data_IF_320362515343
#
_entry.id   IF_320362515343
#
_cell.length_a   1.000
_cell.length_b   1.000
_cell.length_c   1.000
_cell.angle_alpha   90.00
_cell.angle_beta   90.00
_cell.angle_gamma   90.00
#
_symmetry.space_group_name_H-M   'P 1'
#
loop_
_entity.id
_entity.type
_entity.pdbx_description
1 polymer ?
#
# COMPACT_ATOMS: atom_id res chain seq x y z
N UNK A 1 15.44 34.25 27.87
CA UNK A 1 16.43 34.13 26.35
C UNK A 1 17.01 33.22 26.17
N UNK A 2 16.59 32.17 25.47
CA UNK A 2 17.14 31.02 25.12
C UNK A 2 16.30 30.66 23.60
N UNK A 3 16.08 31.42 22.29
CA UNK A 3 15.31 30.84 21.58
C UNK A 3 16.92 29.90 20.59
N UNK A 4 16.42 28.88 21.29
CA UNK A 4 16.96 28.13 20.11
C UNK A 4 16.45 27.94 19.13
N UNK A 5 17.44 28.21 18.49
CA UNK A 5 17.85 28.32 16.70
C UNK A 5 17.08 27.28 15.95
N UNK A 6 15.45 26.75 16.74
CA UNK A 6 15.07 26.01 15.63
C UNK A 6 15.33 26.06 14.07
N UNK A 7 16.23 25.91 13.54
CA UNK A 7 16.35 25.09 12.19
C UNK A 7 15.50 25.32 11.59
N UNK A 8 14.77 26.74 10.49
CA UNK A 8 13.29 26.74 10.27
C UNK A 8 13.80 25.89 9.00
N UNK A 9 12.89 24.60 8.85
CA UNK A 9 12.86 23.67 8.09
C UNK A 9 12.68 24.42 6.77
N UNK A 10 13.43 24.34 5.43
CA UNK A 10 13.41 25.44 4.39
C UNK A 10 12.75 24.50 3.14
N UNK A 11 12.18 23.32 3.79
CA UNK A 11 10.98 22.63 3.05
C UNK A 11 9.90 23.35 3.12
N UNK A 12 8.86 23.16 2.28
CA UNK A 12 7.18 23.38 2.23
C UNK A 12 6.94 22.31 3.11
N UNK A 13 5.88 22.83 3.62
CA UNK A 13 5.29 21.88 4.68
C UNK A 13 4.37 20.66 3.43
N UNK A 14 4.09 20.53 2.40
CA UNK A 14 3.93 19.38 2.09
C UNK A 14 4.63 18.48 1.32
N UNK A 15 5.76 18.84 1.07
CA UNK A 15 6.79 18.12 0.57
C UNK A 15 7.54 17.73 1.55
N UNK A 16 7.56 17.81 3.06
CA UNK A 16 7.75 17.33 3.85
C UNK A 16 7.82 15.82 4.43
N UNK A 17 8.22 14.94 4.59
CA UNK A 17 8.53 13.44 4.75
C UNK A 17 7.51 13.67 6.21
N UNK A 18 7.15 14.00 6.99
CA UNK A 18 5.98 13.51 7.88
C UNK A 18 5.00 14.32 7.62
N UNK A 19 4.79 14.96 7.08
CA UNK A 19 2.90 15.58 6.26
C UNK A 19 2.82 14.72 5.27
N UNK A 20 3.80 14.33 4.56
CA UNK A 20 3.65 13.36 3.47
C UNK A 20 3.46 12.03 4.21
N UNK A 21 3.45 11.83 5.09
CA UNK A 21 2.89 10.53 5.90
C UNK A 21 1.76 10.10 6.72
N UNK A 22 1.69 11.48 7.36
CA UNK A 22 -0.14 11.88 8.31
C UNK A 22 -0.86 12.16 6.82
N UNK A 23 -0.61 12.43 5.66
CA UNK A 23 -1.55 12.74 4.46
C UNK A 23 -1.77 11.60 3.95
N UNK A 24 -0.68 10.28 4.01
CA UNK A 24 -0.95 8.90 3.45
C UNK A 24 -1.75 8.22 4.19
N UNK A 25 -1.28 8.62 5.45
CA UNK A 25 -2.26 7.77 6.82
C UNK A 25 -3.54 8.25 6.62
N UNK A 26 -4.28 9.38 6.83
CA UNK A 26 -5.30 9.53 6.68
C UNK A 26 -6.22 9.63 4.98
N UNK A 27 -5.51 9.06 4.05
CA UNK A 27 -6.08 9.22 2.93
C UNK A 27 -7.16 7.65 2.93
N UNK A 28 -8.03 7.75 2.51
CA UNK A 28 -9.24 6.57 1.99
C UNK A 28 -8.61 5.36 1.74
N UNK A 29 -7.71 4.54 1.18
CA UNK A 29 -7.25 3.78 0.74
C UNK A 29 -6.13 3.24 1.54
N UNK A 30 -5.26 4.29 2.14
CA UNK A 30 -4.03 3.97 2.22
C UNK A 30 -4.09 3.42 3.77
N UNK A 31 -5.00 4.16 4.53
CA UNK A 31 -5.52 3.69 5.86
C UNK A 31 -6.23 2.52 5.98
N UNK A 32 -6.49 1.80 5.30
CA UNK A 32 -6.46 0.50 5.24
C UNK A 32 -6.07 -0.50 6.20
N UNK A 33 -4.33 -0.01 5.96
CA UNK A 33 -3.18 -0.64 6.35
C UNK A 33 -2.82 -0.60 7.88
N UNK A 34 -3.59 0.78 8.38
CA UNK A 34 -3.30 1.03 9.83
C UNK A 34 -4.65 0.41 10.72
N UNK A 35 -5.52 0.26 9.82
CA UNK A 35 -6.71 -0.27 10.88
C UNK A 35 -6.42 -0.90 11.53
N UNK A 36 -6.93 -1.80 12.34
CA UNK A 36 -7.79 -3.62 13.19
C UNK A 36 -7.65 -4.59 12.69
N UNK A 37 -7.20 -5.23 13.11
CA UNK A 37 -7.10 -6.92 12.54
C UNK A 37 -8.34 -7.07 11.23
N UNK A 38 -9.38 -7.21 11.90
CA UNK A 38 -10.65 -7.36 11.84
C UNK A 38 -11.60 -6.67 11.09
N UNK A 39 -11.22 -5.27 10.83
CA UNK A 39 -11.33 -4.17 9.70
C UNK A 39 -11.01 -4.53 8.16
N UNK A 40 -9.61 -4.62 8.70
CA UNK A 40 -8.37 -4.30 7.47
C UNK A 40 -9.54 -6.26 6.66
N UNK A 41 -9.46 -7.06 7.66
CA UNK A 41 -9.26 -8.40 6.39
C UNK A 41 -11.29 -8.08 6.12
N UNK A 42 -11.93 -7.42 7.05
CA UNK A 42 -13.43 -7.10 6.16
C UNK A 42 -13.25 -6.07 4.82
N UNK A 43 -12.52 -5.31 4.55
CA UNK A 43 -12.16 -4.20 3.71
C UNK A 43 -11.38 -5.20 2.37
N UNK A 44 -9.99 -5.92 3.06
CA UNK A 44 -10.21 -7.37 1.67
C UNK A 44 -11.02 -7.80 1.40
N UNK A 45 -12.11 -8.49 2.14
CA UNK A 45 -13.30 -9.49 1.66
C UNK A 45 -13.91 -8.70 0.49
N UNK A 46 -14.65 -7.57 1.38
CA UNK A 46 -15.46 -6.59 0.18
C UNK A 46 -14.51 -6.16 -0.69
N UNK A 47 -13.56 -6.08 -1.03
CA UNK A 47 -12.95 -6.06 -2.41
C UNK A 47 -12.74 -7.27 -3.16
N UNK A 48 -12.57 -8.45 -2.68
CA UNK A 48 -12.35 -9.69 -3.59
C UNK A 48 -13.75 -10.06 -3.41
N UNK A 49 -15.41 -9.51 -3.26
CA UNK A 49 -16.14 -10.17 -3.41
C UNK A 49 -17.02 -9.23 -4.42
N UNK A 50 -16.44 -8.08 -4.38
CA UNK A 50 -16.47 -6.83 -5.58
C UNK A 50 -15.98 -7.69 -7.03
N UNK A 51 -14.77 -7.74 -6.82
CA UNK A 51 -14.00 -8.31 -7.91
C UNK A 51 -14.47 -9.47 -8.26
N UNK A 52 -14.91 -10.68 -7.69
CA UNK A 52 -15.96 -11.97 -7.85
C UNK A 52 -17.07 -11.30 -8.74
N UNK A 53 -17.77 -10.55 -8.23
CA UNK A 53 -19.09 -10.44 -8.52
C UNK A 53 -19.06 -9.58 -10.30
N UNK A 54 -17.96 -9.11 -10.53
CA UNK A 54 -17.45 -8.26 -11.89
C UNK A 54 -16.54 -9.66 -12.45
N UNK A 55 -15.91 -10.37 -12.17
CA UNK A 55 -15.61 -11.29 -12.98
C UNK A 55 -16.06 -12.17 -13.13
N UNK A 56 -17.60 -12.83 -12.67
CA UNK A 56 -18.46 -13.93 -12.30
C UNK A 56 -18.66 -14.22 -13.83
N UNK A 57 -19.45 -12.88 -14.64
CA UNK A 57 -19.82 -13.07 -15.95
C UNK A 57 -18.94 -13.21 -17.24
N UNK A 58 -18.10 -12.70 -16.72
CA UNK A 58 -16.67 -13.45 -18.09
C UNK A 58 -16.67 -14.40 -18.03
N UNK A 59 -15.92 -14.92 -16.50
CA UNK A 59 -16.13 -16.28 -16.17
C UNK A 59 -17.23 -17.42 -16.59
N UNK A 60 -18.22 -17.18 -16.45
CA UNK A 60 -19.96 -17.52 -17.33
C UNK A 60 -19.63 -17.66 -18.46
N UNK A 61 -19.05 -16.66 -19.41
CA UNK A 61 -19.04 -16.71 -20.79
C UNK A 61 -18.03 -17.95 -21.19
N UNK A 62 -17.12 -17.97 -20.48
CA UNK A 62 -16.03 -18.80 -20.78
C UNK A 62 -16.02 -20.50 -20.29
N UNK A 63 -16.71 -20.27 -19.39
CA UNK A 63 -17.19 -21.86 -18.58
C UNK A 63 -18.50 -21.58 -17.73
N UNK A 64 -19.16 -21.90 -18.30
CA UNK A 64 -20.67 -21.87 -18.57
C UNK A 64 -21.20 -22.66 -16.90
N UNK A 65 -21.49 -22.08 -15.88
CA UNK A 65 -21.74 -22.92 -14.65
C UNK A 65 -22.40 -23.79 -14.44
N UNK A 66 -23.66 -24.49 -15.54
CA UNK A 66 -24.06 -26.00 -15.23
C UNK A 66 -23.49 -27.28 -15.84
N UNK A 67 -22.49 -26.29 -16.60
CA UNK A 67 -21.64 -27.26 -17.39
C UNK A 67 -20.41 -27.35 -16.53
N UNK A 68 -19.51 -26.36 -16.07
CA UNK A 68 -18.00 -26.62 -15.54
C UNK A 68 -17.64 -25.70 -14.39
N UNK A 69 -18.63 -26.09 -13.20
CA UNK A 69 -19.35 -25.64 -12.12
C UNK A 69 -17.30 -25.59 -11.34
N UNK A 70 -17.03 -26.30 -11.01
CA UNK A 70 -15.22 -25.74 -10.31
C UNK A 70 -14.66 -25.19 -11.73
N UNK A 71 -14.80 -25.19 -12.98
CA UNK A 71 -13.33 -24.26 -13.62
C UNK A 71 -14.32 -22.49 -13.78
N UNK A 72 -15.63 -22.64 -13.59
CA UNK A 72 -16.57 -21.67 -13.66
C UNK A 72 -15.56 -20.28 -11.99
N UNK A 73 -15.91 -21.28 -11.07
CA UNK A 73 -15.49 -21.13 -9.46
C UNK A 73 -14.09 -20.47 -9.22
N UNK A 74 -12.98 -21.16 -10.06
CA UNK A 74 -11.68 -21.12 -10.13
C UNK A 74 -11.70 -20.23 -10.28
N UNK A 75 -11.79 -19.88 -11.83
CA UNK A 75 -11.75 -18.66 -12.82
C UNK A 75 -12.11 -17.17 -12.64
N UNK A 76 -13.22 -17.68 -11.53
CA UNK A 76 -13.88 -16.62 -10.52
C UNK A 76 -12.78 -15.80 -9.73
N UNK A 77 -12.66 -16.94 -9.01
CA UNK A 77 -11.42 -16.60 -8.08
C UNK A 77 -10.32 -15.86 -8.44
N UNK A 78 -9.82 -16.50 -9.42
CA UNK A 78 -8.06 -15.74 -9.67
C UNK A 78 -8.48 -14.47 -10.44
N UNK A 79 -9.58 -13.93 -10.84
CA UNK A 79 -9.68 -13.12 -11.46
C UNK A 79 -9.78 -11.67 -10.22
N UNK A 80 -10.58 -12.06 -9.33
CA UNK A 80 -11.10 -11.54 -8.24
C UNK A 80 -9.96 -11.54 -7.46
N UNK A 81 -9.30 -12.27 -7.08
CA UNK A 81 -7.71 -12.51 -6.17
C UNK A 81 -6.82 -11.77 -7.22
N UNK A 82 -6.70 -11.56 -8.23
CA UNK A 82 -5.79 -10.50 -9.39
C UNK A 82 -6.22 -9.00 -8.95
N UNK A 83 -7.84 -8.62 -8.83
CA UNK A 83 -8.18 -7.60 -8.93
C UNK A 83 -7.72 -6.94 -7.33
N UNK A 84 -8.13 -7.84 -6.44
CA UNK A 84 -7.48 -7.07 -5.15
C UNK A 84 -5.81 -7.72 -4.99
N UNK A 85 -4.76 -8.22 -5.81
CA UNK A 85 -3.69 -8.36 -5.73
C UNK A 85 -3.18 -6.62 -6.19
N UNK A 86 -4.13 -6.43 -7.05
CA UNK A 86 -3.29 -4.97 -7.68
C UNK A 86 -3.76 -3.74 -5.99
N UNK A 87 -5.05 -4.12 -5.37
CA UNK A 87 -5.31 -2.60 -4.28
C UNK A 87 -4.26 -3.01 -3.53
N UNK A 88 -3.50 -4.32 -3.25
CA UNK A 88 -2.90 -4.34 -2.24
C UNK A 88 -1.19 -3.87 -2.49
N UNK A 89 -0.64 -4.39 -3.91
CA UNK A 89 0.34 -3.57 -4.86
C UNK A 89 0.18 -1.97 -4.62
N UNK A 90 -0.83 -1.56 -4.91
CA UNK A 90 -0.90 -0.30 -4.38
C UNK A 90 -0.91 0.08 -3.26
N UNK A 91 -1.22 0.09 -2.33
CA UNK A 91 -1.04 0.50 -0.61
C UNK A 91 0.31 -0.35 -0.64
N UNK A 92 0.73 -0.91 -0.94
CA UNK A 92 2.72 -1.60 -0.37
C UNK A 92 3.13 -0.35 -0.98
N UNK A 93 2.71 -0.22 -2.36
CA UNK A 93 4.12 0.95 -2.88
C UNK A 93 3.91 2.59 -2.15
N UNK A 94 2.44 2.78 -1.64
CA UNK A 94 2.53 3.88 -1.13
C UNK A 94 3.48 4.02 -0.22
N UNK A 95 3.18 2.83 1.31
CA UNK A 95 3.40 3.06 2.22
C UNK A 95 5.00 2.91 2.01
N UNK A 96 5.87 1.95 1.12
CA UNK A 96 7.00 1.66 0.77
C UNK A 96 7.61 3.22 0.22
N UNK A 97 7.21 3.93 -0.85
CA UNK A 97 7.68 5.44 -0.81
C UNK A 97 7.26 6.49 0.44
N UNK A 98 6.38 6.22 1.35
CA UNK A 98 7.02 7.17 2.46
C UNK A 98 7.94 6.64 3.31
N UNK A 99 8.27 5.26 3.44
CA UNK A 99 9.12 4.71 4.03
C UNK A 99 10.80 5.36 3.80
N UNK A 100 10.42 5.03 2.49
CA UNK A 100 11.89 5.64 1.47
C UNK A 100 12.12 6.92 2.33
N UNK A 101 11.25 7.86 2.01
CA UNK A 101 11.25 9.30 2.16
C UNK A 101 11.75 9.66 3.45
N UNK A 102 11.50 8.92 4.78
CA UNK A 102 11.86 9.07 5.78
C UNK A 102 13.01 8.15 6.18
N UNK A 103 13.42 7.32 5.54
CA UNK A 103 15.02 7.11 5.86
C UNK A 103 15.46 7.93 5.38
N UNK A 104 15.86 8.40 4.02
CA UNK A 104 16.86 9.10 3.33
C UNK A 104 17.10 10.21 4.28
N UNK A 105 18.36 10.40 4.38
CA UNK A 105 19.08 11.93 5.33
C UNK A 105 19.09 13.14 4.42
N UNK A 106 18.74 13.60 2.55
CA UNK A 106 18.33 14.15 2.22
C UNK A 106 17.08 14.09 1.59
N UNK A 107 16.58 16.13 1.62
CA UNK A 107 15.15 15.90 0.83
C UNK A 107 15.59 16.57 -0.06
N UNK A 108 14.69 16.44 -1.11
CA UNK A 108 15.00 17.03 -2.52
C UNK A 108 13.06 18.12 -2.40
N UNK A 109 13.12 19.55 -2.60
CA UNK A 109 12.11 20.36 -2.55
C UNK A 109 12.02 21.27 -3.41
N UNK A 110 11.18 21.90 -3.74
CA UNK A 110 10.97 22.85 -4.71
C UNK A 110 9.97 24.17 -3.73
N UNK A 111 11.26 25.30 -4.03
CA UNK A 111 10.20 26.46 -3.71
C UNK A 111 9.75 27.39 -4.75
N UNK A 112 8.69 27.99 -4.29
CA UNK A 112 7.46 28.39 -5.63
C UNK A 112 8.28 29.31 -6.12
N UNK A 113 8.79 28.85 -7.31
CA UNK A 113 9.39 30.08 -8.46
C UNK A 113 9.38 29.30 -9.68
N UNK A 114 9.96 29.42 -10.41
CA UNK A 114 10.46 29.82 -12.14
C UNK A 114 11.83 28.38 -12.10
N UNK A 115 12.69 28.42 -11.35
CA UNK A 115 13.36 28.11 -10.84
C UNK A 115 14.48 28.05 -9.60
N UNK A 116 14.17 26.62 -8.97
CA UNK A 116 15.54 26.19 -8.17
C UNK A 116 14.74 25.13 -6.82
N UNK A 117 14.94 23.72 -7.67
CA UNK A 117 15.35 22.46 -6.59
C UNK A 117 16.48 22.39 -5.81
N UNK A 118 15.98 22.34 -4.86
CA UNK A 118 17.51 22.94 -3.87
C UNK A 118 17.31 21.07 -2.77
N UNK A 119 18.44 20.94 -2.44
CA UNK A 119 18.30 19.42 -1.88
C UNK A 119 18.64 20.03 -0.50
N UNK A 120 17.90 19.83 0.59
CA UNK A 120 18.13 20.13 2.28
C UNK A 120 18.77 19.09 3.07
N UNK A 121 19.61 18.97 3.36
CA UNK A 121 20.47 17.77 4.44
C UNK A 121 19.35 17.84 5.99
N UNK A 122 18.65 16.99 6.46
CA UNK A 122 17.75 16.73 7.50
C UNK A 122 19.03 16.74 8.49
N UNK A 123 18.81 17.67 9.69
CA UNK A 123 19.19 17.90 10.96
C UNK A 123 19.06 16.34 12.08
N UNK A 124 20.01 15.83 12.95
CA UNK A 124 20.16 14.91 13.42
C UNK A 124 18.62 14.48 14.45
N UNK A 125 18.31 15.34 14.79
CA UNK A 125 16.72 15.45 15.36
C UNK A 125 15.81 14.97 14.52
N UNK A 126 15.44 16.25 13.54
CA UNK A 126 14.67 14.95 12.02
C UNK A 126 14.90 13.79 11.80
N UNK A 127 15.84 13.56 11.10
CA UNK A 127 16.46 12.25 10.85
C UNK A 127 15.73 11.24 12.39
N UNK A 128 16.36 11.58 13.85
CA UNK A 128 16.15 10.55 14.52
C UNK A 128 14.38 10.37 14.50
N UNK A 129 14.10 11.06 14.77
CA UNK A 129 12.30 11.47 14.97
C UNK A 129 11.58 10.15 13.54
N UNK A 130 12.37 10.68 12.57
CA UNK A 130 11.40 10.15 11.00
C UNK A 130 12.32 8.41 11.08
N UNK A 131 13.31 8.19 11.54
CA UNK A 131 13.94 6.73 11.90
C UNK A 131 12.60 6.37 12.53
N UNK A 132 12.63 6.98 13.86
CA UNK A 132 11.37 6.18 14.91
C UNK A 132 9.92 5.97 14.27
N UNK A 133 9.83 6.58 13.15
CA UNK A 133 8.23 6.90 12.66
C UNK A 133 8.52 5.20 12.07
N UNK A 134 9.51 5.36 11.06
CA UNK A 134 9.84 4.12 10.15
C UNK A 134 9.95 2.98 10.80
N UNK A 135 10.70 3.03 11.73
CA UNK A 135 10.82 1.59 12.70
C UNK A 135 9.31 1.15 13.30
N UNK A 136 8.86 1.78 14.51
CA UNK A 136 7.80 1.72 14.67
C UNK A 136 5.93 1.69 14.26
N UNK A 137 6.08 2.54 13.54
CA UNK A 137 4.91 2.70 12.75
C UNK A 137 4.75 2.48 11.00
N UNK A 138 5.95 2.49 10.41
CA UNK A 138 5.59 2.41 8.99
C UNK A 138 6.33 0.63 8.62
N UNK A 139 7.29 0.47 9.20
CA UNK A 139 7.95 -0.86 8.80
C UNK A 139 6.73 -1.88 9.08
N UNK A 140 6.10 -2.44 10.56
CA UNK A 140 4.61 -3.30 10.78
C UNK A 140 3.59 -3.40 9.90
N UNK A 141 3.30 -2.05 9.08
CA UNK A 141 2.42 -1.84 8.01
C UNK A 141 2.75 -2.49 6.49
N UNK A 142 4.57 -2.45 6.46
CA UNK A 142 5.04 -2.91 5.40
C UNK A 142 4.84 -4.85 5.35
N UNK A 143 5.08 -5.15 6.71
CA UNK A 143 5.22 -6.35 6.98
C UNK A 143 3.90 -7.17 6.90
N UNK A 144 2.83 -6.44 7.80
CA UNK A 144 1.72 -6.70 7.69
C UNK A 144 1.13 -6.88 5.96
N UNK A 145 1.66 -5.69 5.00
CA UNK A 145 0.92 -5.86 3.69
C UNK A 145 2.06 -7.12 2.85
N UNK A 146 3.22 -7.07 2.85
CA UNK A 146 3.62 -8.69 2.30
C UNK A 146 3.21 -9.90 2.89
N UNK A 147 3.16 -9.79 4.07
CA UNK A 147 2.53 -11.45 4.53
C UNK A 147 1.34 -11.60 3.83
N UNK A 148 0.33 -10.28 3.34
CA UNK A 148 -1.31 -10.40 2.82
C UNK A 148 -0.98 -10.72 1.39
N UNK A 149 0.44 -10.74 0.96
CA UNK A 149 0.28 -10.62 -0.68
C UNK A 149 1.15 -11.63 -0.70
N UNK A 150 2.29 -12.35 0.11
CA UNK A 150 2.46 -13.72 0.22
C UNK A 150 1.34 -14.63 0.40
N UNK A 151 0.71 -14.49 0.86
CA UNK A 151 -0.36 -15.40 1.20
C UNK A 151 -1.48 -15.44 0.01
N UNK A 152 -1.93 -14.14 -0.23
CA UNK A 152 -2.47 -14.13 -1.74
C UNK A 152 -2.18 -14.95 -2.82
N UNK A 153 -0.63 -14.57 -3.24
CA UNK A 153 0.01 -15.50 -4.10
C UNK A 153 -0.04 -17.02 -3.65
N UNK A 154 0.26 -17.39 -2.74
CA UNK A 154 0.43 -18.81 -2.06
C UNK A 154 -1.02 -19.49 -2.68
N UNK A 155 -2.12 -18.89 -2.39
CA UNK A 155 -3.47 -18.93 -2.92
C UNK A 155 -3.74 -19.13 -4.60
N UNK A 156 -3.43 -18.20 -5.18
CA UNK A 156 -3.59 -18.17 -6.38
C UNK A 156 -2.89 -19.33 -7.18
N UNK A 157 -1.43 -19.34 -6.72
CA UNK A 157 -0.92 -20.48 -7.08
C UNK A 157 -1.30 -21.95 -6.64
N UNK A 158 -2.03 -21.92 -5.65
CA UNK A 158 -2.73 -23.11 -5.06
C UNK A 158 -4.05 -23.23 -6.13
N UNK A 159 -4.85 -22.07 -6.29
CA UNK A 159 -6.32 -22.31 -7.40
C UNK A 159 -4.89 -22.83 -8.87
N UNK A 160 -3.96 -22.45 -9.25
CA UNK A 160 -3.60 -22.41 -11.02
C UNK A 160 -3.60 -24.21 -10.74
N UNK A 161 -3.02 -24.17 -9.70
CA UNK A 161 -2.04 -26.28 -10.13
C UNK A 161 -3.59 -26.90 -9.97
N UNK A 162 -5.02 -26.53 -9.23
CA UNK A 162 -6.16 -27.37 -8.90
C UNK A 162 -6.52 -27.09 -10.66
N UNK A 163 -6.47 -26.18 -10.98
CA UNK A 163 -6.89 -25.87 -12.25
C UNK A 163 -6.04 -26.97 -13.47
N UNK A 164 -4.76 -26.58 -13.14
CA UNK A 164 -4.28 -27.81 -14.38
C UNK A 164 -4.62 -29.01 -13.58
N UNK A 165 -5.33 -29.54 -12.75
CA UNK A 165 -5.62 -30.96 -12.33
C UNK A 165 -6.66 -31.59 -12.98
N UNK A 166 -7.62 -30.25 -13.31
CA UNK A 166 -9.33 -30.34 -13.94
C UNK A 166 -9.08 -30.32 -14.91
#
# INVERSE_FOLDING_TARGET
MRESSLNVCPVPIEQQPINEYEQLKESWLFSWATLEKSLYWRKLAIVWLIGWLIVSPIAASSFPPPKSPLLFGISSNLGAAALLMLVLLQLWLGWRYIGDRLKKETVFYEESGWYDGQTWLKPPEVLTRDRLILSYQVAPILQRLTRTVTILAVLMIGDGIVWLCL
#
